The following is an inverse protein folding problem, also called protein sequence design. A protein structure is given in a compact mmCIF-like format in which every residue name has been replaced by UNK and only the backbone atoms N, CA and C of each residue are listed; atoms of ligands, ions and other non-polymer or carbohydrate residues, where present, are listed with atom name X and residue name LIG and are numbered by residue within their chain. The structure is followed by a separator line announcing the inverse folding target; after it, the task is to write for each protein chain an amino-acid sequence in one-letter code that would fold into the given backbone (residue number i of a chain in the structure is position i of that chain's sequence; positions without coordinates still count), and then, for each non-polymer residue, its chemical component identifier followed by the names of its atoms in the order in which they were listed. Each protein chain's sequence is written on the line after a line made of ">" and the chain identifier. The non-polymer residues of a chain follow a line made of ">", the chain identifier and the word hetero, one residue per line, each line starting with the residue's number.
data_IF_142859997314
#
_entry.id   IF_142859997314
#
_cell.length_a   1.000
_cell.length_b   1.000
_cell.length_c   1.000
_cell.angle_alpha   90.00
_cell.angle_beta   90.00
_cell.angle_gamma   90.00
#
_symmetry.space_group_name_H-M   'P 1'
#
loop_
_entity.id
_entity.type
_entity.pdbx_description
1 polymer ?
#
# COMPACT_ATOMS: atom_id res chain seq x y z
N UNK A 1 -13.12 14.14 25.00
CA UNK A 1 -13.01 14.05 23.41
C UNK A 1 -11.49 14.04 23.32
N UNK A 2 -10.87 13.50 22.13
CA UNK A 2 -9.43 13.21 22.00
C UNK A 2 -9.65 14.89 21.14
N UNK A 3 -8.32 15.73 21.24
CA UNK A 3 -8.31 16.74 21.12
C UNK A 3 -7.38 16.34 19.44
N UNK A 4 -8.28 17.10 17.84
CA UNK A 4 -7.53 16.69 16.89
C UNK A 4 -6.50 17.85 16.94
N UNK A 5 -5.25 16.94 16.42
CA UNK A 5 -4.13 17.62 16.56
C UNK A 5 -3.98 18.06 15.06
N UNK A 6 -3.84 19.52 14.81
CA UNK A 6 -4.04 19.86 13.58
C UNK A 6 -2.18 20.11 13.03
N UNK A 7 -1.81 19.88 11.96
CA UNK A 7 -0.63 19.65 11.51
C UNK A 7 -0.73 20.36 10.14
N UNK A 8 0.90 21.09 10.15
CA UNK A 8 0.53 22.16 8.94
C UNK A 8 1.54 21.67 7.62
N UNK A 9 1.94 22.14 6.58
CA UNK A 9 2.44 21.53 5.19
C UNK A 9 2.90 22.97 5.19
N UNK A 10 4.32 23.14 5.00
CA UNK A 10 4.36 24.61 4.56
C UNK A 10 5.69 24.46 3.06
N UNK A 11 4.55 25.16 2.15
CA UNK A 11 5.37 25.06 0.65
C UNK A 11 5.43 26.39 0.21
N UNK A 12 6.96 26.44 -0.58
CA UNK A 12 7.31 27.69 -1.20
C UNK A 12 6.48 26.95 -2.80
N UNK A 13 5.87 27.62 -3.91
CA UNK A 13 5.84 27.51 -5.25
C UNK A 13 5.83 28.70 -5.98
N UNK A 14 6.28 28.84 -7.26
CA UNK A 14 6.50 30.28 -8.23
C UNK A 14 4.77 30.52 -8.38
N UNK A 15 5.10 31.39 -8.69
CA UNK A 15 3.69 32.24 -9.25
C UNK A 15 3.11 31.18 -10.36
N UNK A 16 3.96 31.02 -11.35
CA UNK A 16 3.67 30.19 -12.57
C UNK A 16 3.17 29.07 -11.99
N UNK A 17 3.62 27.84 -11.22
CA UNK A 17 2.79 26.68 -10.45
C UNK A 17 1.69 27.19 -9.69
N UNK A 18 1.83 28.13 -9.30
CA UNK A 18 0.74 28.57 -8.38
C UNK A 18 -0.98 28.65 -9.54
N UNK A 19 -0.73 28.91 -10.18
CA UNK A 19 -1.29 29.93 -11.42
C UNK A 19 -2.03 28.53 -12.19
N UNK A 20 -0.98 27.48 -12.41
CA UNK A 20 -1.25 26.16 -13.29
C UNK A 20 -2.42 25.52 -12.39
N UNK A 21 -2.09 25.26 -10.94
CA UNK A 21 -2.80 24.14 -9.86
C UNK A 21 -3.99 25.11 -9.55
N UNK A 22 -4.38 26.52 -9.37
CA UNK A 22 -5.27 27.17 -9.22
C UNK A 22 -6.59 26.89 -10.70
N UNK A 23 -5.33 26.91 -11.74
CA UNK A 23 -6.18 26.17 -13.24
C UNK A 23 -7.21 25.22 -13.32
N UNK A 24 -6.28 24.09 -13.05
CA UNK A 24 -6.56 22.22 -12.55
C UNK A 24 -7.60 22.88 -11.85
N UNK A 25 -7.46 23.09 -10.64
CA UNK A 25 -8.22 23.10 -9.48
C UNK A 25 -10.12 23.56 -10.07
N UNK A 26 -10.19 24.45 -10.57
CA UNK A 26 -11.19 24.91 -11.22
C UNK A 26 -12.28 24.10 -12.39
N UNK A 27 -10.79 23.93 -13.22
CA UNK A 27 -11.54 22.67 -13.95
C UNK A 27 -12.13 21.30 -13.16
N UNK A 28 -11.62 20.70 -12.44
CA UNK A 28 -11.66 19.70 -11.80
C UNK A 28 -13.08 20.13 -10.43
N UNK A 29 -13.67 21.44 -10.25
CA UNK A 29 -14.77 22.13 -9.66
C UNK A 29 -14.21 22.00 -8.15
N UNK A 30 -12.94 22.21 -8.13
CA UNK A 30 -12.68 22.08 -6.21
C UNK A 30 -13.16 23.73 -5.73
N UNK A 31 -13.93 23.66 -4.33
CA UNK A 31 -13.64 25.10 -3.92
C UNK A 31 -12.83 25.79 -3.49
N UNK A 32 -11.92 25.58 -3.14
CA UNK A 32 -10.64 25.77 -2.61
C UNK A 32 -9.33 25.17 -3.30
N UNK A 33 -8.37 25.86 -3.25
CA UNK A 33 -7.30 25.69 -3.97
C UNK A 33 -6.25 24.42 -3.02
N UNK A 34 -6.44 25.10 -1.95
CA UNK A 34 -5.80 24.14 -0.41
C UNK A 34 -6.76 22.62 -0.66
N UNK A 35 -8.01 22.61 -0.73
CA UNK A 35 -9.09 21.07 -1.13
C UNK A 35 -8.33 20.46 -2.01
N UNK A 36 -8.00 20.81 -3.54
CA UNK A 36 -7.49 20.20 -4.20
C UNK A 36 -6.20 19.81 -4.22
N UNK A 37 -5.10 20.29 -3.51
CA UNK A 37 -3.62 20.37 -3.08
C UNK A 37 -3.48 18.59 -1.93
N UNK A 38 -4.55 19.02 -1.29
CA UNK A 38 -4.77 18.35 -0.23
C UNK A 38 -5.38 16.68 -0.91
N UNK A 39 -6.20 16.93 -1.64
CA UNK A 39 -6.87 15.85 -2.57
C UNK A 39 -6.11 14.87 -3.47
N UNK A 40 -5.00 16.30 -4.71
CA UNK A 40 -3.98 15.12 -5.06
C UNK A 40 -2.96 14.91 -4.21
N UNK A 41 -2.36 15.56 -3.22
CA UNK A 41 -1.64 14.79 -2.53
C UNK A 41 -1.97 13.27 -2.00
N UNK A 42 -3.06 13.53 -1.12
CA UNK A 42 -3.55 12.36 -0.79
C UNK A 42 -4.22 11.19 -1.95
N UNK A 43 -4.29 11.47 -3.00
CA UNK A 43 -4.65 10.20 -4.17
C UNK A 43 -2.85 9.79 -4.18
N UNK A 44 -2.57 10.65 -4.35
CA UNK A 44 -0.64 10.04 -4.96
C UNK A 44 -0.11 9.23 -3.87
N UNK A 45 0.02 10.07 -3.07
CA UNK A 45 0.37 9.05 -1.76
C UNK A 45 -0.43 7.39 -1.36
N UNK A 46 -1.66 7.70 -1.81
CA UNK A 46 -2.57 6.18 -1.56
C UNK A 46 -1.65 5.51 -2.77
N UNK A 47 -1.12 5.82 -3.60
CA UNK A 47 -1.11 4.89 -5.04
C UNK A 47 0.02 4.71 -5.07
N UNK A 48 1.02 5.57 -4.32
CA UNK A 48 2.58 4.99 -4.13
C UNK A 48 2.63 3.82 -2.90
N UNK A 49 1.93 3.97 -1.86
CA UNK A 49 1.66 3.02 -0.49
C UNK A 49 1.16 1.91 -1.42
N UNK A 50 -0.12 1.59 -1.89
CA UNK A 50 -0.49 1.15 -2.74
C UNK A 50 0.46 -0.15 -3.62
N UNK A 51 0.87 0.70 -4.60
CA UNK A 51 2.34 0.15 -5.28
C UNK A 51 3.16 -0.67 -4.66
N UNK A 52 3.73 0.03 -3.83
CA UNK A 52 4.35 -0.52 -2.44
C UNK A 52 4.36 -2.11 -1.91
N UNK A 53 2.74 -1.72 -1.47
CA UNK A 53 2.66 -3.28 -0.31
C UNK A 53 2.06 -4.26 -1.20
N UNK A 54 1.63 -3.91 -2.67
CA UNK A 54 1.23 -4.83 -3.78
C UNK A 54 2.22 -6.49 -3.53
N UNK A 55 1.86 -7.48 -3.24
CA UNK A 55 2.71 -8.46 -2.84
C UNK A 55 2.84 -8.93 -4.35
N UNK A 56 1.96 -9.51 -5.10
CA UNK A 56 2.06 -9.44 -6.55
C UNK A 56 1.97 -8.70 -7.73
N UNK A 57 3.57 -8.13 -7.32
CA UNK A 57 3.47 -6.95 -8.48
C UNK A 57 3.71 -7.42 -9.93
N UNK A 58 4.40 -8.24 -10.10
CA UNK A 58 4.81 -9.20 -11.83
C UNK A 58 3.28 -9.88 -12.38
N UNK A 59 3.21 -9.95 -13.81
CA UNK A 59 2.47 -10.89 -13.78
C UNK A 59 2.97 -12.69 -14.12
N UNK A 60 4.10 -12.45 -13.50
CA UNK A 60 4.85 -14.07 -13.08
C UNK A 60 4.32 -14.16 -11.67
N UNK A 61 4.80 -13.16 -10.80
CA UNK A 61 4.32 -13.34 -9.12
C UNK A 61 3.12 -13.81 -9.59
N UNK A 62 1.99 -13.15 -9.79
CA UNK A 62 0.10 -13.60 -10.13
C UNK A 62 0.10 -15.08 -10.74
N UNK A 63 1.56 -15.40 -11.69
CA UNK A 63 1.01 -16.88 -12.48
C UNK A 63 1.27 -17.81 -11.37
N UNK A 64 2.69 -17.50 -11.08
CA UNK A 64 3.33 -18.56 -9.81
C UNK A 64 2.00 -18.99 -8.74
N UNK A 65 1.18 -17.47 -8.07
CA UNK A 65 0.37 -17.80 -7.26
C UNK A 65 -0.72 -18.03 -7.50
N UNK A 66 -1.31 -17.94 -8.64
CA UNK A 66 -2.31 -18.70 -9.06
C UNK A 66 -1.91 -20.19 -9.09
N UNK A 67 -0.81 -20.63 -9.74
CA UNK A 67 -0.93 -21.94 -10.47
C UNK A 67 -0.76 -22.77 -8.73
N UNK A 68 0.15 -21.83 -7.60
CA UNK A 68 0.13 -22.68 -6.44
C UNK A 68 -1.08 -22.91 -5.68
N UNK A 69 -2.45 -21.91 -5.97
CA UNK A 69 -3.80 -22.35 -5.13
C UNK A 69 -4.53 -23.58 -5.58
N UNK A 70 -4.41 -22.99 -7.70
CA UNK A 70 -4.85 -24.14 -8.32
C UNK A 70 -4.55 -25.78 -8.41
N UNK A 71 -2.94 -25.77 -8.43
CA UNK A 71 -2.16 -26.95 -8.31
C UNK A 71 -1.40 -27.05 -7.35
N UNK A 72 -1.53 -27.08 -6.23
CA UNK A 72 -1.25 -27.02 -4.60
C UNK A 72 0.02 -28.19 -4.78
N UNK A 73 1.33 -27.41 -4.63
CA UNK A 73 2.75 -28.62 -4.69
C UNK A 73 3.09 -29.43 -3.66
N UNK A 74 3.65 -30.65 -3.40
CA UNK A 74 3.55 -31.74 -2.50
C UNK A 74 4.29 -30.90 -1.54
N UNK A 75 4.44 -31.12 -0.13
CA UNK A 75 5.53 -30.16 0.71
C UNK A 75 6.79 -30.86 0.54
N UNK A 76 7.41 -30.22 0.49
CA UNK A 76 8.96 -30.05 0.49
C UNK A 76 9.90 -31.17 1.56
N UNK A 77 10.77 -30.94 1.92
CA UNK A 77 11.43 -32.29 2.92
C UNK A 77 11.73 -31.43 4.26
N UNK A 78 11.93 -29.70 3.55
CA UNK A 78 12.32 -28.94 4.61
C UNK A 78 10.91 -28.95 5.66
N UNK A 79 9.86 -28.69 5.20
CA UNK A 79 8.49 -28.42 5.51
C UNK A 79 7.99 -29.44 6.65
N UNK A 80 8.47 -30.79 5.86
CA UNK A 80 7.98 -32.20 6.49
C UNK A 80 8.89 -32.25 7.42
N UNK A 81 9.98 -32.20 7.77
CA UNK A 81 10.91 -31.69 9.13
C UNK A 81 10.33 -31.04 9.74
N UNK A 82 10.14 -29.94 9.66
CA UNK A 82 9.80 -28.00 10.25
C UNK A 82 8.19 -28.80 11.15
N UNK A 83 7.45 -29.64 9.97
CA UNK A 83 6.32 -30.01 11.00
C UNK A 83 6.53 -31.16 12.04
N UNK A 84 7.32 -32.30 11.55
CA UNK A 84 7.66 -33.21 12.48
C UNK A 84 8.24 -32.40 13.80
N UNK A 85 9.39 -31.49 13.72
CA UNK A 85 9.64 -30.95 15.11
C UNK A 85 9.12 -30.43 15.90
N UNK A 86 7.69 -29.17 15.03
CA UNK A 86 6.48 -28.87 15.78
C UNK A 86 5.70 -30.01 16.55
N UNK A 87 5.82 -30.65 15.87
CA UNK A 87 4.41 -31.88 16.52
C UNK A 87 5.39 -32.55 17.50
N UNK A 88 6.76 -32.80 17.62
CA UNK A 88 7.60 -33.73 18.78
C UNK A 88 7.69 -32.50 19.70
N UNK A 89 7.41 -30.72 19.31
CA UNK A 89 7.98 -30.22 20.63
C UNK A 89 6.29 -29.90 21.23
N UNK A 90 5.21 -30.39 20.87
CA UNK A 90 3.90 -30.53 21.63
C UNK A 90 3.75 -31.87 22.68
N UNK A 91 4.76 -32.90 22.70
CA UNK A 91 5.23 -34.23 23.17
C UNK A 91 5.70 -33.66 24.67
N UNK A 92 6.58 -32.92 24.15
CA UNK A 92 7.31 -32.73 25.34
C UNK A 92 7.09 -32.02 26.44
N UNK A 93 5.98 -31.52 26.36
CA UNK A 93 5.63 -30.36 27.04
C UNK A 93 4.42 -30.56 28.36
N UNK A 94 4.57 -32.41 28.31
CA UNK A 94 3.97 -32.93 29.65
C UNK A 94 4.59 -34.09 30.60
#
# INVERSE_FOLDING_TARGET
>A
MATLVNDRIDVRISREQKELIKYASALRGFKSLSEFIIYCVNTEAGKIIMDNEKVLKTIEDKKIFVDAILNPPAPGEGLKKAQSAALNHEIDGI
#
